data_IF_305489724939
#
_entry.id   IF_305489724939
#
_cell.length_a   1.000
_cell.length_b   1.000
_cell.length_c   1.000
_cell.angle_alpha   90.00
_cell.angle_beta   90.00
_cell.angle_gamma   90.00
#
_symmetry.space_group_name_H-M   'P 1'
#
loop_
_entity.id
_entity.type
_entity.pdbx_description
1 polymer ?
#
# COMPACT_ATOMS: atom_id res chain seq x y z
N UNK A 1 15.87 12.00 -16.55
CA UNK A 1 14.60 11.77 -15.27
C UNK A 1 13.02 12.67 -15.64
N UNK A 2 13.23 13.76 -15.44
CA UNK A 2 12.51 15.03 -15.24
C UNK A 2 12.19 15.19 -17.30
N UNK A 3 12.60 14.86 -17.83
CA UNK A 3 12.18 15.03 -19.35
C UNK A 3 11.29 14.25 -20.08
N UNK A 4 11.93 12.89 -19.69
CA UNK A 4 10.46 11.76 -19.79
C UNK A 4 9.44 11.90 -19.10
N UNK A 5 9.51 12.23 -18.04
CA UNK A 5 8.17 12.54 -17.18
C UNK A 5 7.28 13.80 -17.71
N UNK A 6 7.75 14.95 -18.08
CA UNK A 6 7.37 15.81 -18.76
C UNK A 6 6.82 15.37 -20.01
N UNK A 7 7.56 14.34 -21.15
CA UNK A 7 6.74 14.04 -22.39
C UNK A 7 5.67 12.67 -22.10
N UNK A 8 5.91 12.14 -20.50
CA UNK A 8 4.45 11.47 -20.33
C UNK A 8 3.42 12.09 -20.08
N UNK A 9 3.50 13.19 -19.06
CA UNK A 9 2.54 13.87 -19.02
C UNK A 9 1.61 14.56 -20.22
N UNK A 10 2.80 15.09 -20.83
CA UNK A 10 1.93 15.71 -22.35
C UNK A 10 1.32 14.59 -23.33
N UNK A 11 2.03 13.53 -23.20
CA UNK A 11 1.43 12.46 -24.14
C UNK A 11 0.01 11.95 -23.40
N UNK A 12 0.14 12.11 -22.44
CA UNK A 12 -1.29 11.88 -21.38
C UNK A 12 -2.76 12.68 -21.45
N UNK A 13 -2.12 14.01 -21.42
CA UNK A 13 -2.92 14.94 -21.65
C UNK A 13 -3.68 14.83 -22.86
N UNK A 14 -2.40 14.92 -24.51
CA UNK A 14 -3.57 14.92 -25.45
C UNK A 14 -4.17 14.18 -25.64
N UNK A 15 -4.04 12.23 -24.86
CA UNK A 15 -4.50 10.91 -25.32
C UNK A 15 -6.20 11.52 -24.11
N UNK A 16 -6.45 12.59 -23.24
CA UNK A 16 -7.43 12.52 -22.70
C UNK A 16 -7.25 11.40 -21.81
N UNK A 17 -6.10 10.97 -21.54
CA UNK A 17 -5.96 9.74 -20.69
C UNK A 17 -6.34 10.37 -18.81
N UNK A 18 -7.27 10.18 -18.07
CA UNK A 18 -8.24 10.84 -17.37
C UNK A 18 -6.85 9.65 -15.86
N UNK A 19 -5.91 9.88 -15.93
CA UNK A 19 -5.02 8.86 -14.79
C UNK A 19 -5.55 9.10 -13.28
N UNK A 20 -6.15 8.53 -13.36
CA UNK A 20 -6.81 9.16 -12.05
C UNK A 20 -6.89 7.51 -11.01
N UNK A 21 -5.81 7.60 -10.49
CA UNK A 21 -6.05 7.19 -8.59
C UNK A 21 -4.61 8.34 -8.29
N UNK A 22 -4.85 9.19 -8.07
CA UNK A 22 -4.18 10.02 -7.05
C UNK A 22 -4.24 8.54 -5.52
N UNK A 23 -2.77 8.04 -5.60
CA UNK A 23 -2.94 7.09 -4.23
C UNK A 23 -3.10 8.21 -3.16
N UNK A 24 -3.62 8.35 -1.68
CA UNK A 24 -3.71 8.56 -0.71
C UNK A 24 -3.04 7.97 -0.01
N UNK A 25 -1.76 9.10 0.28
CA UNK A 25 -1.01 8.13 1.15
C UNK A 25 -1.44 8.41 2.92
N UNK A 26 -1.05 7.84 3.43
CA UNK A 26 -1.38 7.63 5.14
C UNK A 26 -0.34 7.08 5.66
N UNK A 27 0.64 7.64 6.78
CA UNK A 27 1.92 7.28 7.36
C UNK A 27 1.26 6.90 8.57
N UNK A 28 1.32 5.93 8.86
CA UNK A 28 0.95 4.93 10.01
C UNK A 28 2.74 4.30 10.66
N UNK A 29 2.11 4.44 12.37
CA UNK A 29 2.97 3.59 13.13
C UNK A 29 2.85 2.46 13.59
N UNK A 30 3.82 1.20 13.28
CA UNK A 30 3.37 0.26 13.88
C UNK A 30 3.69 0.02 15.41
N UNK A 31 2.60 -0.69 15.94
CA UNK A 31 1.87 -0.49 17.26
C UNK A 31 2.18 -1.99 17.82
N UNK A 32 2.00 -3.16 16.88
CA UNK A 32 2.92 -4.68 17.34
C UNK A 32 3.04 -4.77 16.49
N UNK A 33 3.80 -6.33 16.09
CA UNK A 33 4.24 -7.29 15.46
C UNK A 33 4.17 -8.77 16.25
N UNK A 34 3.67 -9.49 14.89
CA UNK A 34 3.35 -10.63 15.44
C UNK A 34 4.55 -12.11 14.46
N UNK A 35 5.35 -12.55 15.43
CA UNK A 35 6.70 -12.96 14.41
C UNK A 35 6.33 -14.60 14.53
N UNK A 36 5.48 -15.01 15.31
CA UNK A 36 4.92 -16.54 14.72
C UNK A 36 5.04 -17.38 13.32
N UNK A 37 6.02 -18.19 13.05
CA UNK A 37 6.47 -18.78 12.41
C UNK A 37 5.21 -18.52 11.15
N UNK A 38 3.98 -19.16 11.37
CA UNK A 38 3.11 -19.44 10.21
C UNK A 38 2.59 -18.56 9.71
N UNK A 39 2.51 -16.88 10.89
CA UNK A 39 1.69 -15.70 10.09
C UNK A 39 2.70 -14.30 10.92
N UNK A 40 3.19 -14.18 9.62
CA UNK A 40 3.88 -12.79 9.99
C UNK A 40 2.79 -11.57 9.63
N UNK A 41 2.78 -11.36 10.54
CA UNK A 41 1.49 -9.67 10.72
C UNK A 41 2.33 -8.74 11.49
N UNK A 42 1.99 -7.22 10.69
CA UNK A 42 1.91 -6.26 12.07
C UNK A 42 0.78 -5.45 12.06
N UNK A 43 0.75 -4.94 13.19
CA UNK A 43 -0.31 -3.43 13.51
C UNK A 43 0.15 -2.70 13.14
N UNK A 44 -0.34 -1.06 12.46
CA UNK A 44 -0.69 -0.03 12.55
C UNK A 44 -1.71 0.51 13.01
N UNK A 45 -1.13 2.00 13.29
CA UNK A 45 -2.17 2.63 14.51
C UNK A 45 -2.74 3.54 13.27
N UNK A 46 -3.49 2.69 12.56
CA UNK A 46 -4.11 3.99 11.67
C UNK A 46 -5.45 2.96 11.07
N UNK A 47 -6.45 3.55 10.71
CA UNK A 47 -8.01 2.57 10.49
C UNK A 47 -8.71 3.07 9.69
N UNK A 48 -10.10 2.91 9.87
CA UNK A 48 -11.04 3.25 9.27
C UNK A 48 -11.38 5.03 9.42
N UNK A 49 -10.82 5.55 10.27
CA UNK A 49 -11.14 6.76 10.43
C UNK A 49 -9.78 7.68 10.09
N UNK A 50 -8.85 6.79 9.43
CA UNK A 50 -7.94 7.53 8.81
C UNK A 50 -8.19 7.25 6.92
N UNK A 51 -9.22 6.64 6.51
CA UNK A 51 -9.62 5.86 4.79
C UNK A 51 -9.11 4.86 4.66
N UNK A 52 -8.20 4.29 5.48
CA UNK A 52 -7.81 2.78 4.91
C UNK A 52 -8.93 1.92 4.70
N UNK A 53 -8.45 1.12 4.08
CA UNK A 53 -9.46 -0.38 3.66
C UNK A 53 -8.65 -1.43 3.44
N UNK A 54 -9.54 -2.46 3.59
CA UNK A 54 -8.87 -3.68 2.94
C UNK A 54 -8.34 -3.67 1.97
N UNK A 55 -7.16 -4.64 1.66
CA UNK A 55 -6.32 -4.30 0.31
C UNK A 55 -5.38 -3.06 0.03
N UNK A 56 -5.28 -2.45 0.71
CA UNK A 56 -4.74 -1.27 0.85
C UNK A 56 -3.15 -1.63 0.72
N UNK A 57 -2.28 -1.60 -0.16
CA UNK A 57 -1.14 -1.77 -0.19
C UNK A 57 -0.47 -0.83 0.89
N UNK A 58 0.44 -1.59 1.69
CA UNK A 58 1.69 -1.11 2.32
C UNK A 58 2.96 -0.81 2.39
N UNK A 59 3.78 0.39 1.95
CA UNK A 59 5.12 0.83 1.47
C UNK A 59 5.67 1.29 2.79
N UNK A 60 7.17 1.02 2.57
CA UNK A 60 8.59 1.32 3.11
C UNK A 60 9.42 1.64 1.95
N UNK A 61 9.85 2.89 2.33
CA UNK A 61 11.05 3.57 1.41
C UNK A 61 11.15 3.10 -0.11
N UNK A 62 10.03 3.20 -0.65
CA UNK A 62 9.67 2.82 -1.86
C UNK A 62 9.54 1.06 -2.43
N UNK A 63 9.76 0.33 -1.28
CA UNK A 63 9.03 -1.34 -1.64
C UNK A 63 7.84 -1.48 -0.94
N UNK A 64 6.95 -2.05 -1.80
CA UNK A 64 6.34 -3.10 -0.82
C UNK A 64 6.38 -3.68 0.14
N UNK A 65 5.88 -3.78 1.52
CA UNK A 65 6.02 -4.85 2.81
C UNK A 65 4.90 -5.27 2.76
N UNK A 66 3.70 -5.25 2.25
CA UNK A 66 2.13 -5.49 2.59
C UNK A 66 1.10 -5.34 2.71
N UNK A 67 -0.08 -5.76 2.46
CA UNK A 67 -1.49 -5.47 2.62
C UNK A 67 -1.88 -5.74 3.14
N UNK A 68 -2.86 -4.19 3.81
CA UNK A 68 -3.65 -4.50 4.61
C UNK A 68 -5.11 -5.43 4.73
N UNK A 69 -5.16 -6.53 5.40
CA UNK A 69 -5.82 -7.64 5.69
C UNK A 69 -7.34 -7.31 6.79
N UNK A 70 -6.59 -6.44 7.38
CA UNK A 70 -8.28 -6.26 8.30
C UNK A 70 -8.19 -4.33 8.83
N UNK A 71 -9.38 -4.23 8.61
CA UNK A 71 -9.80 -2.49 9.17
C UNK A 71 -10.50 -2.95 10.40
N UNK A 72 -9.59 -2.13 11.48
CA UNK A 72 -10.83 -1.49 12.22
C UNK A 72 -11.12 0.09 12.47
N UNK A 73 -11.52 0.48 14.00
CA UNK A 73 -11.94 2.40 13.64
C UNK A 73 -10.15 2.99 13.76
N UNK A 74 -9.09 2.71 14.75
CA UNK A 74 -8.13 3.56 14.89
C UNK A 74 -7.12 2.74 14.28
N UNK A 75 -6.93 1.06 13.96
CA UNK A 75 -6.05 0.57 13.85
C UNK A 75 -6.16 -0.74 12.63
N UNK A 76 -5.21 -0.82 11.76
CA UNK A 76 -5.51 -2.16 11.03
C UNK A 76 -4.03 -3.14 10.82
N UNK A 77 -4.96 -4.34 10.57
CA UNK A 77 -3.81 -5.75 10.77
C UNK A 77 -3.26 -5.75 8.80
N UNK A 78 -1.64 -5.96 9.21
CA UNK A 78 -1.24 -5.57 7.57
C UNK A 78 -0.45 -7.21 7.46
N UNK A 79 -1.13 -8.30 6.17
CA UNK A 79 -0.48 -9.43 5.64
C UNK A 79 1.29 -8.83 5.30
N UNK A 80 2.31 -9.22 5.82
CA UNK A 80 3.54 -9.15 5.46
C UNK A 80 3.80 -9.82 4.05
N UNK A 81 4.24 -9.27 3.19
CA UNK A 81 5.19 -10.29 2.17
C UNK A 81 5.93 -11.39 2.46
N UNK A 82 6.54 -11.21 3.72
CA UNK A 82 7.26 -12.51 4.08
C UNK A 82 6.20 -14.02 4.59
N UNK A 83 4.91 -13.73 4.76
CA UNK A 83 3.79 -14.40 5.47
C UNK A 83 3.51 -15.51 4.21
N UNK A 84 3.69 -16.82 4.34
CA UNK A 84 3.08 -17.87 3.26
C UNK A 84 1.80 -17.39 2.46
N UNK A 85 1.29 -16.98 3.10
CA UNK A 85 -0.10 -16.98 2.79
C UNK A 85 -0.62 -15.45 1.88
N UNK A 86 0.45 -14.74 1.50
CA UNK A 86 0.75 -13.72 0.81
C UNK A 86 0.54 -14.00 -0.27
N UNK A 87 -0.18 -13.24 -1.55
CA UNK A 87 -0.43 -12.96 -2.61
C UNK A 87 -0.39 -11.34 -3.03
N UNK A 88 0.13 -11.34 -4.40
CA UNK A 88 -0.17 -9.66 -5.23
C UNK A 88 0.47 -10.15 -6.65
N UNK A 89 -0.53 -9.54 -7.37
CA UNK A 89 -0.33 -9.17 -8.51
C UNK A 89 1.31 -8.38 -8.98
N UNK A 90 2.51 -9.26 -9.54
CA UNK A 90 3.76 -8.25 -10.01
C UNK A 90 3.35 -8.55 -11.65
N UNK A 91 3.70 -7.19 -12.19
CA UNK A 91 4.51 -7.10 -13.47
C UNK A 91 6.06 -6.46 -13.75
N UNK A 92 6.86 -7.10 -14.90
CA UNK A 92 7.83 -7.57 -15.33
C UNK A 92 8.35 -6.51 -16.22
#
# INVERSE_FOLDING_TARGET
>A
MDDIRRENSRLRENARYTSNSEFFTVVARVISRDSSSWWQKIIIRKGRNDGIRPGSPVIFSDRVIGRVSAVHLNVSEVDLVTSPTFRCTAFL
#
